data_IF_898063424127
#
_entry.id   IF_898063424127
#
_cell.length_a   1.000
_cell.length_b   1.000
_cell.length_c   1.000
_cell.angle_alpha   90.00
_cell.angle_beta   90.00
_cell.angle_gamma   90.00
#
_symmetry.space_group_name_H-M   'P 1'
#
loop_
_entity.id
_entity.type
_entity.pdbx_description
1 polymer ?
#
# COMPACT_ATOMS: atom_id res chain seq x y z
N UNK A 1 -10.44 -24.46 13.14
CA UNK A 1 -9.68 -23.18 13.26
C UNK A 1 -8.46 -23.19 12.23
N UNK A 2 -8.33 -21.77 11.68
CA UNK A 2 -7.37 -21.51 10.80
C UNK A 2 -6.61 -20.76 11.72
N UNK A 3 -5.40 -20.95 11.58
CA UNK A 3 -3.91 -20.18 12.11
C UNK A 3 -4.37 -18.44 12.49
N UNK A 4 -4.33 -18.10 11.09
CA UNK A 4 -4.98 -16.69 10.50
C UNK A 4 -6.51 -15.90 11.81
N UNK A 5 -7.44 -16.63 11.72
CA UNK A 5 -8.54 -16.01 12.29
C UNK A 5 -8.46 -15.85 13.91
N UNK A 6 -7.55 -17.13 14.37
CA UNK A 6 -7.38 -17.00 15.98
C UNK A 6 -6.02 -16.00 16.03
N UNK A 7 -5.36 -15.69 15.24
CA UNK A 7 -4.28 -14.74 15.31
C UNK A 7 -5.10 -13.04 15.34
N UNK A 8 -5.30 -13.42 14.47
CA UNK A 8 -6.36 -11.78 14.30
C UNK A 8 -6.98 -11.65 15.09
N UNK A 9 -7.96 -12.15 15.62
CA UNK A 9 -8.32 -12.11 17.04
C UNK A 9 -7.71 -11.58 17.90
N UNK A 10 -6.70 -12.36 18.70
CA UNK A 10 -5.55 -12.24 19.66
C UNK A 10 -4.82 -11.10 19.64
N UNK A 11 -4.67 -11.22 18.38
CA UNK A 11 -4.05 -9.60 18.27
C UNK A 11 -4.26 -8.13 18.62
N UNK A 12 -6.10 -8.14 18.14
CA UNK A 12 -7.06 -7.17 18.69
C UNK A 12 -7.36 -7.14 19.82
N UNK A 13 -7.69 -8.20 20.26
CA UNK A 13 -8.49 -8.53 22.12
C UNK A 13 -8.72 -7.64 22.74
N UNK A 14 -6.80 -6.90 22.82
CA UNK A 14 -6.11 -5.97 23.88
C UNK A 14 -7.11 -5.04 23.86
N UNK A 15 -7.54 -3.99 22.90
CA UNK A 15 -7.69 -2.73 21.72
C UNK A 15 -9.33 -2.71 22.06
N UNK A 16 -10.68 -4.03 22.36
CA UNK A 16 -11.60 -3.66 22.28
C UNK A 16 -11.92 -2.93 23.74
N UNK A 17 -10.88 -2.43 24.52
CA UNK A 17 -11.82 -1.76 25.59
C UNK A 17 -11.42 -0.08 25.55
N UNK A 18 -10.81 -0.05 24.28
CA UNK A 18 -10.77 1.64 23.92
C UNK A 18 -11.48 2.18 22.94
N UNK A 19 -12.69 1.03 22.62
CA UNK A 19 -13.90 1.54 20.97
C UNK A 19 -14.55 2.00 21.80
N UNK A 20 -14.60 3.12 21.21
CA UNK A 20 -16.05 3.95 21.76
C UNK A 20 -17.63 3.60 21.40
N UNK A 21 -17.87 4.27 21.36
CA UNK A 21 -19.82 3.61 21.20
C UNK A 21 -19.52 3.39 19.29
N UNK A 22 -20.27 2.19 19.33
CA UNK A 22 -21.01 1.33 18.40
C UNK A 22 -22.33 1.42 17.71
N UNK A 23 -22.48 0.78 16.31
CA UNK A 23 -23.97 0.68 15.70
C UNK A 23 -23.85 -0.42 15.73
N UNK A 24 -25.01 -1.04 15.89
CA UNK A 24 -25.19 -2.30 15.13
C UNK A 24 -25.12 -2.23 13.41
N UNK A 25 -25.09 -3.50 12.55
CA UNK A 25 -24.80 -3.51 11.30
C UNK A 25 -25.94 -2.66 10.37
N UNK A 26 -27.19 -2.70 10.94
CA UNK A 26 -28.62 -1.93 10.39
C UNK A 26 -28.88 -0.91 10.73
N UNK A 27 -27.56 -0.08 11.48
CA UNK A 27 -27.36 1.37 12.16
C UNK A 27 -28.59 2.22 13.16
N UNK A 28 -29.42 0.42 13.16
CA UNK A 28 -31.14 1.02 14.17
C UNK A 28 -30.25 0.88 15.03
N UNK A 29 -29.64 0.73 16.03
CA UNK A 29 -29.53 0.75 17.63
C UNK A 29 -28.19 0.75 17.73
N UNK A 30 -27.51 1.11 18.88
CA UNK A 30 -26.41 1.81 19.17
C UNK A 30 -26.15 0.55 20.99
N UNK A 31 -24.56 0.24 20.86
CA UNK A 31 -24.17 -0.21 21.92
C UNK A 31 -22.42 -0.02 22.19
N UNK A 32 -21.44 -0.02 23.42
CA UNK A 32 -20.61 -0.09 24.06
C UNK A 32 -20.15 -1.38 24.42
N UNK A 33 -18.67 -1.20 24.34
CA UNK A 33 -18.10 -2.32 24.95
C UNK A 33 -17.99 -1.69 26.86
N UNK A 34 -18.15 -2.48 27.09
CA UNK A 34 -18.11 -2.51 28.73
C UNK A 34 -16.84 -2.94 30.22
N UNK A 35 -17.01 -3.81 29.70
CA UNK A 35 -15.21 -4.90 29.83
C UNK A 35 -14.68 -5.99 29.16
N UNK A 36 -13.72 -5.98 29.04
CA UNK A 36 -13.04 -7.15 28.12
C UNK A 36 -11.93 -7.68 28.98
N UNK A 37 -12.34 -8.74 28.83
CA UNK A 37 -11.08 -9.97 29.58
C UNK A 37 -10.65 -10.89 29.03
N UNK A 38 -9.81 -11.72 29.10
CA UNK A 38 -8.85 -12.80 27.65
C UNK A 38 -9.73 -13.45 27.10
N UNK A 39 -11.06 -14.18 27.61
CA UNK A 39 -11.58 -14.91 26.84
C UNK A 39 -12.73 -14.63 26.46
N UNK A 40 -13.46 -13.09 26.98
CA UNK A 40 -14.83 -12.40 26.70
C UNK A 40 -14.94 -10.80 27.01
N UNK A 41 -15.84 -10.43 26.00
CA UNK A 41 -16.21 -8.96 26.10
C UNK A 41 -17.60 -9.02 26.59
N UNK A 42 -17.93 -7.84 27.54
CA UNK A 42 -19.39 -7.80 27.81
C UNK A 42 -19.55 -6.35 26.92
N UNK A 43 -20.64 -6.09 26.22
CA UNK A 43 -21.67 -5.35 25.13
C UNK A 43 -22.55 -4.73 26.30
N UNK A 44 -22.56 -3.14 26.51
CA UNK A 44 -23.83 -2.53 26.70
C UNK A 44 -24.70 -2.00 25.61
N UNK A 45 -26.18 -2.95 25.36
CA UNK A 45 -26.79 -2.19 24.51
C UNK A 45 -28.22 -2.20 25.67
N UNK A 46 -28.59 -0.80 25.90
CA UNK A 46 -29.51 0.26 26.47
C UNK A 46 -29.43 -0.59 27.46
N UNK A 47 -30.39 -1.30 28.39
CA UNK A 47 -30.91 -1.81 29.47
C UNK A 47 -29.95 -3.50 29.58
N UNK A 48 -29.65 -3.85 28.24
CA UNK A 48 -28.99 -5.34 28.57
C UNK A 48 -27.74 -5.17 28.16
N UNK A 49 -27.11 -6.34 29.16
CA UNK A 49 -25.53 -6.75 28.52
C UNK A 49 -25.61 -7.77 28.06
N UNK A 50 -24.62 -8.10 27.00
CA UNK A 50 -24.47 -9.37 25.97
C UNK A 50 -23.04 -9.92 26.51
N UNK A 51 -22.35 -11.04 26.61
CA UNK A 51 -21.46 -11.80 27.22
C UNK A 51 -20.82 -12.55 25.79
N UNK A 52 -20.21 -11.87 24.85
CA UNK A 52 -19.63 -12.70 24.02
C UNK A 52 -18.18 -13.14 24.06
N UNK A 53 -18.22 -14.48 23.94
CA UNK A 53 -16.82 -15.38 23.68
C UNK A 53 -15.88 -14.50 22.98
N UNK A 54 -14.72 -14.76 22.71
CA UNK A 54 -13.50 -14.74 22.13
C UNK A 54 -13.59 -15.59 20.52
N UNK A 55 -13.73 -16.39 21.26
CA UNK A 55 -14.09 -17.84 19.90
C UNK A 55 -15.16 -17.00 19.04
N UNK A 56 -16.22 -16.84 19.47
CA UNK A 56 -17.24 -16.20 18.42
C UNK A 56 -16.94 -15.47 17.28
N UNK A 57 -16.12 -14.28 17.94
CA UNK A 57 -15.22 -13.57 17.06
C UNK A 57 -14.18 -14.18 15.69
N UNK A 58 -13.56 -15.61 16.22
CA UNK A 58 -12.81 -16.35 15.81
C UNK A 58 -13.55 -17.09 14.67
N UNK A 59 -14.85 -17.47 14.84
CA UNK A 59 -15.79 -18.53 14.36
C UNK A 59 -16.09 -18.00 13.33
N UNK A 60 -16.36 -15.97 13.49
CA UNK A 60 -17.20 -15.20 12.53
C UNK A 60 -16.04 -15.18 10.99
N UNK A 61 -15.06 -14.70 11.78
CA UNK A 61 -13.57 -14.68 10.82
C UNK A 61 -13.20 -16.00 10.16
N UNK A 62 -13.30 -17.24 10.48
CA UNK A 62 -13.20 -18.07 9.80
C UNK A 62 -14.29 -18.78 8.78
N UNK A 63 -15.31 -18.60 9.03
CA UNK A 63 -16.17 -18.69 8.24
C UNK A 63 -16.29 -17.92 6.74
N UNK A 64 -15.88 -16.14 7.07
CA UNK A 64 -15.59 -15.39 6.04
C UNK A 64 -14.53 -15.61 5.42
N UNK A 65 -13.48 -16.45 5.68
CA UNK A 65 -12.25 -16.99 5.27
C UNK A 65 -12.02 -18.15 4.13
N UNK A 66 -13.42 -19.02 4.79
CA UNK A 66 -13.43 -20.35 4.80
C UNK A 66 -14.58 -20.13 3.20
N UNK A 67 -15.32 -19.25 3.06
CA UNK A 67 -15.96 -18.70 2.16
C UNK A 67 -15.61 -17.81 1.25
N UNK A 68 -14.43 -17.29 1.13
CA UNK A 68 -14.03 -16.18 0.55
C UNK A 68 -14.63 -15.01 -0.06
N UNK A 69 -15.07 -14.40 1.18
CA UNK A 69 -16.11 -13.40 1.21
C UNK A 69 -15.40 -12.01 1.81
N UNK A 70 -15.26 -11.41 0.06
CA UNK A 70 -14.45 -10.23 0.01
C UNK A 70 -15.45 -9.10 -0.11
N UNK A 71 -14.87 -8.18 -0.83
CA UNK A 71 -16.02 -7.30 -1.48
C UNK A 71 -16.42 -7.23 -2.44
N UNK A 72 -15.94 -8.35 -3.09
CA UNK A 72 -16.60 -9.19 -4.69
C UNK A 72 -17.83 -9.79 -4.48
N UNK A 73 -17.86 -10.56 -3.37
CA UNK A 73 -18.62 -11.72 -3.50
C UNK A 73 -19.09 -11.41 -1.82
N UNK A 74 -19.72 -10.53 -1.02
CA UNK A 74 -19.99 -10.10 0.13
C UNK A 74 -21.13 -10.93 1.04
N UNK A 75 -20.56 -11.01 1.97
CA UNK A 75 -21.80 -12.51 2.73
C UNK A 75 -23.02 -11.29 3.57
N UNK A 76 -24.07 -12.38 3.38
CA UNK A 76 -25.25 -11.45 3.92
C UNK A 76 -25.34 -11.86 5.10
N UNK A 77 -25.36 -11.14 6.13
CA UNK A 77 -25.46 -11.55 7.68
C UNK A 77 -26.69 -12.33 8.32
N UNK A 78 -27.78 -12.12 7.82
CA UNK A 78 -28.61 -13.05 8.00
C UNK A 78 -28.93 -13.12 9.58
N UNK A 79 -28.86 -12.07 10.39
CA UNK A 79 -29.03 -11.74 12.15
C UNK A 79 -30.73 -12.26 12.64
N UNK A 80 -30.86 -13.22 13.05
CA UNK A 80 -32.06 -13.56 13.77
C UNK A 80 -31.93 -14.34 14.93
N UNK A 81 -32.75 -14.04 15.80
CA UNK A 81 -32.83 -14.27 17.25
C UNK A 81 -32.87 -15.94 17.30
N UNK A 82 -33.97 -16.46 16.53
CA UNK A 82 -34.15 -17.90 16.20
C UNK A 82 -32.93 -18.46 15.71
N UNK A 83 -32.05 -19.01 16.05
CA UNK A 83 -31.00 -19.80 15.23
C UNK A 83 -31.44 -20.94 14.03
N UNK A 84 -32.77 -21.34 13.85
CA UNK A 84 -33.33 -22.11 12.88
C UNK A 84 -33.74 -20.90 11.50
N UNK A 85 -33.75 -19.54 11.82
CA UNK A 85 -33.74 -18.76 10.72
C UNK A 85 -32.82 -17.52 10.74
N UNK A 86 -31.88 -18.01 11.04
CA UNK A 86 -30.07 -17.56 11.01
C UNK A 86 -29.76 -17.84 9.53
N UNK A 87 -28.85 -16.99 9.19
CA UNK A 87 -28.05 -17.17 8.47
C UNK A 87 -26.63 -17.80 8.60
N UNK A 88 -26.12 -18.18 7.95
CA UNK A 88 -24.83 -19.55 8.40
C UNK A 88 -24.00 -18.52 8.83
N UNK A 89 -23.38 -17.47 8.79
CA UNK A 89 -22.51 -16.51 9.62
C UNK A 89 -22.89 -16.31 11.16
N UNK A 90 -24.44 -15.86 11.28
CA UNK A 90 -24.71 -15.76 12.34
C UNK A 90 -24.94 -17.08 13.23
N UNK A 91 -24.83 -18.12 12.58
CA UNK A 91 -25.20 -19.66 13.35
C UNK A 91 -23.43 -20.03 13.79
N UNK A 92 -22.64 -19.90 12.76
CA UNK A 92 -20.97 -19.98 12.73
C UNK A 92 -20.69 -19.41 14.37
N UNK A 93 -21.14 -17.74 14.89
CA UNK A 93 -20.22 -17.07 15.48
C UNK A 93 -21.17 -17.44 16.92
N UNK A 94 -22.31 -18.09 16.71
CA UNK A 94 -23.06 -18.39 18.23
C UNK A 94 -22.64 -19.61 18.45
N UNK A 95 -22.05 -20.70 17.39
CA UNK A 95 -21.96 -22.30 17.90
C UNK A 95 -21.37 -22.28 19.77
N UNK A 96 -21.81 -22.94 20.21
CA UNK A 96 -21.26 -23.35 21.56
C UNK A 96 -20.61 -24.85 21.28
N UNK A 97 -19.18 -25.01 22.04
CA UNK A 97 -18.46 -26.38 21.83
C UNK A 97 -19.40 -27.58 22.41
N UNK A 98 -20.63 -27.80 23.32
CA UNK A 98 -21.52 -28.71 22.76
C UNK A 98 -22.29 -28.62 21.84
N UNK A 99 -21.96 -28.23 20.10
CA UNK A 99 -22.70 -27.99 19.27
C UNK A 99 -24.30 -27.62 19.69
N UNK A 100 -24.54 -26.75 20.84
CA UNK A 100 -25.93 -25.73 20.89
C UNK A 100 -25.80 -24.35 20.53
N UNK A 101 -26.47 -23.80 19.82
CA UNK A 101 -26.47 -22.46 19.58
C UNK A 101 -27.19 -21.48 21.01
N UNK A 102 -25.93 -20.52 21.05
CA UNK A 102 -26.21 -19.89 22.16
C UNK A 102 -26.86 -18.54 21.38
N UNK A 103 -26.90 -16.78 22.17
CA UNK A 103 -27.78 -16.56 21.65
C UNK A 103 -27.29 -15.62 20.69
N UNK A 104 -27.79 -14.69 19.63
CA UNK A 104 -27.48 -13.81 18.60
C UNK A 104 -26.02 -12.61 19.37
N UNK A 105 -25.34 -12.95 18.75
CA UNK A 105 -23.98 -11.92 18.98
C UNK A 105 -22.94 -11.45 17.72
N UNK A 106 -23.54 -11.89 16.35
CA UNK A 106 -22.89 -11.04 15.43
C UNK A 106 -23.33 -10.30 15.10
N UNK A 107 -24.28 -9.10 15.79
CA UNK A 107 -24.71 -8.02 15.58
C UNK A 107 -23.97 -7.20 16.37
N UNK A 108 -22.62 -7.39 17.30
CA UNK A 108 -21.62 -7.14 17.95
C UNK A 108 -20.83 -7.63 17.49
N UNK A 109 -20.07 -8.34 17.32
CA UNK A 109 -19.00 -8.79 16.66
C UNK A 109 -18.88 -8.13 15.53
N UNK A 110 -19.64 -8.18 14.59
CA UNK A 110 -19.08 -7.93 13.13
C UNK A 110 -19.06 -5.98 13.28
N UNK A 111 -19.74 -4.92 13.86
CA UNK A 111 -19.36 -3.47 14.01
C UNK A 111 -17.77 -3.21 14.94
N UNK A 112 -17.71 -4.46 15.83
CA UNK A 112 -16.45 -4.54 16.77
C UNK A 112 -15.34 -4.55 15.55
N UNK A 113 -15.70 -5.77 14.50
CA UNK A 113 -14.25 -6.03 13.98
C UNK A 113 -14.26 -4.84 12.66
N UNK A 114 -14.96 -4.03 12.39
CA UNK A 114 -15.38 -3.22 11.13
C UNK A 114 -14.58 -2.14 12.14
N UNK A 115 -14.95 -1.34 12.79
CA UNK A 115 -14.05 -0.72 13.92
C UNK A 115 -12.76 -0.72 14.19
N UNK A 116 -12.37 -2.23 14.21
CA UNK A 116 -10.64 -2.81 13.97
C UNK A 116 -9.94 -2.81 12.44
N UNK A 117 -11.18 -2.74 11.91
CA UNK A 117 -10.85 -2.64 10.53
C UNK A 117 -10.52 -4.20 9.28
N UNK A 118 -11.22 -5.08 9.90
CA UNK A 118 -11.14 -6.34 9.83
C UNK A 118 -12.07 -6.57 8.71
N UNK A 119 -13.27 -6.29 8.86
CA UNK A 119 -14.08 -6.56 7.75
C UNK A 119 -14.89 -4.88 7.41
N UNK A 120 -15.81 -5.26 6.09
CA UNK A 120 -16.39 -3.91 5.68
C UNK A 120 -17.91 -4.37 5.70
N UNK A 121 -18.94 -3.11 6.29
CA UNK A 121 -20.11 -3.95 6.21
C UNK A 121 -20.88 -2.68 5.43
N UNK A 122 -22.12 -3.66 4.82
CA UNK A 122 -22.78 -2.67 4.01
C UNK A 122 -24.34 -2.58 4.85
N UNK A 123 -24.55 -1.57 5.42
CA UNK A 123 -25.88 -0.99 6.10
C UNK A 123 -27.20 -1.23 5.18
N UNK A 124 -27.19 -1.31 3.81
CA UNK A 124 -28.21 -1.29 3.43
C UNK A 124 -28.86 -2.92 3.43
N UNK A 125 -30.15 -3.11 3.19
CA UNK A 125 -30.73 -4.31 3.40
C UNK A 125 -31.13 -4.61 1.90
N UNK A 126 -30.47 -6.62 1.91
CA UNK A 126 -29.97 -6.99 2.95
C UNK A 126 -28.49 -6.18 3.59
N UNK A 127 -28.13 -6.53 4.90
CA UNK A 127 -26.92 -6.34 5.68
C UNK A 127 -25.74 -7.44 5.11
N UNK A 128 -24.94 -6.85 4.54
CA UNK A 128 -23.84 -7.58 4.29
C UNK A 128 -22.48 -7.24 4.75
N UNK A 129 -21.50 -8.21 4.88
CA UNK A 129 -20.20 -8.19 5.65
C UNK A 129 -18.97 -8.49 4.65
N UNK A 130 -18.02 -8.19 4.57
CA UNK A 130 -16.49 -8.82 3.45
C UNK A 130 -15.63 -9.23 4.62
N UNK A 131 -14.22 -9.60 4.04
CA UNK A 131 -12.82 -9.40 4.49
C UNK A 131 -12.71 -7.81 3.99
N UNK A 132 -12.22 -7.45 4.26
CA UNK A 132 -11.00 -6.43 3.92
C UNK A 132 -9.86 -7.03 3.62
N UNK A 133 -9.03 -6.77 2.83
CA UNK A 133 -7.73 -7.20 2.13
C UNK A 133 -6.40 -6.84 3.16
N UNK A 134 -6.29 -6.33 4.41
CA UNK A 134 -5.74 -5.99 5.54
C UNK A 134 -5.04 -7.30 6.01
N UNK A 135 -3.91 -8.03 5.72
CA UNK A 135 -3.50 -8.63 7.16
C UNK A 135 -2.57 -8.04 7.92
N UNK A 136 -3.29 -7.85 9.00
CA UNK A 136 -2.32 -6.73 10.13
C UNK A 136 -1.98 -7.64 11.01
N UNK A 137 -0.46 -7.09 10.59
CA UNK A 137 0.63 -7.08 11.17
C UNK A 137 0.55 -7.08 12.86
N UNK A 138 0.79 -8.28 13.70
CA UNK A 138 0.65 -8.12 14.89
C UNK A 138 0.97 -6.50 15.67
N UNK A 139 0.07 -6.09 16.30
CA UNK A 139 -0.03 -4.58 17.00
C UNK A 139 0.44 -5.27 18.37
N UNK A 140 1.71 -5.69 18.57
CA UNK A 140 1.86 -5.39 19.78
C UNK A 140 2.60 -4.54 21.07
N UNK A 141 1.36 -4.41 22.10
CA UNK A 141 1.38 -2.96 22.81
C UNK A 141 2.71 -2.01 22.48
N UNK A 142 2.74 -0.61 22.20
CA UNK A 142 3.25 0.37 21.98
C UNK A 142 2.78 1.61 22.09
N UNK A 143 1.83 2.29 22.35
CA UNK A 143 1.03 3.45 22.24
C UNK A 143 1.41 4.33 23.43
N UNK A 144 2.44 5.50 23.11
CA UNK A 144 2.48 6.46 23.65
C UNK A 144 3.29 6.74 24.82
N UNK A 145 4.79 6.93 24.31
CA UNK A 145 6.05 7.79 24.33
C UNK A 145 7.09 8.20 23.18
N UNK A 146 6.99 9.83 23.38
CA UNK A 146 7.96 9.57 22.01
C UNK A 146 9.41 9.00 22.11
N UNK A 147 9.70 7.63 22.03
CA UNK A 147 10.21 7.04 22.46
C UNK A 147 11.44 6.84 20.91
N UNK A 148 12.33 8.26 21.28
CA UNK A 148 13.43 7.92 19.85
C UNK A 148 13.95 5.99 20.85
N UNK A 149 13.60 5.45 19.57
CA UNK A 149 14.16 4.00 19.64
C UNK A 149 15.75 3.96 19.64
N UNK A 150 16.39 3.61 20.76
CA UNK A 150 17.75 3.61 20.15
C UNK A 150 18.51 1.77 20.34
N UNK A 151 17.67 1.15 20.44
CA UNK A 151 18.24 -0.07 19.84
C UNK A 151 17.53 -0.97 18.16
N UNK A 152 16.93 -0.23 17.87
CA UNK A 152 16.94 -0.11 16.01
C UNK A 152 17.69 0.69 15.55
N UNK A 153 19.01 0.76 14.63
CA UNK A 153 19.53 1.90 14.21
C UNK A 153 18.47 2.67 13.11
N UNK A 154 18.43 3.92 13.38
CA UNK A 154 17.36 4.63 12.59
C UNK A 154 17.15 4.30 11.33
N UNK A 155 16.59 3.43 10.72
CA UNK A 155 16.88 3.38 9.32
C UNK A 155 16.62 4.70 8.26
N UNK A 156 16.12 5.50 8.96
CA UNK A 156 15.64 6.94 8.32
C UNK A 156 16.54 8.08 9.14
N UNK A 157 17.14 8.70 8.23
CA UNK A 157 18.13 9.59 8.57
C UNK A 157 17.12 10.83 9.32
N UNK A 158 17.59 11.70 10.16
CA UNK A 158 16.79 13.02 10.99
C UNK A 158 16.00 13.76 9.94
N UNK A 159 17.04 14.53 8.48
CA UNK A 159 16.42 14.80 7.19
C UNK A 159 15.22 14.17 6.64
N UNK A 160 15.30 12.41 6.29
CA UNK A 160 14.53 11.43 6.15
C UNK A 160 13.12 11.25 7.16
N UNK A 161 13.20 11.22 8.09
CA UNK A 161 12.39 11.01 9.09
C UNK A 161 11.36 12.70 9.13
N UNK A 162 12.17 13.64 8.51
CA UNK A 162 11.18 14.54 9.07
C UNK A 162 10.62 15.26 7.61
N UNK A 163 11.32 14.89 6.43
CA UNK A 163 10.73 14.70 5.30
C UNK A 163 9.37 14.05 4.87
N UNK A 164 9.84 13.05 5.74
CA UNK A 164 8.30 11.90 5.66
C UNK A 164 7.52 12.28 5.97
N UNK A 165 7.84 12.60 7.71
CA UNK A 165 6.15 13.51 8.51
C UNK A 165 5.96 14.96 7.45
N UNK A 166 6.34 15.81 6.86
CA UNK A 166 5.93 16.63 5.78
C UNK A 166 5.21 16.30 4.55
N UNK A 167 5.94 14.89 4.16
CA UNK A 167 4.43 14.40 2.88
C UNK A 167 3.87 14.10 3.49
N UNK A 168 3.61 13.44 4.85
CA UNK A 168 2.84 12.62 5.47
C UNK A 168 1.78 14.06 5.86
N UNK A 169 2.05 15.59 5.98
CA UNK A 169 1.32 16.36 6.44
C UNK A 169 0.53 17.23 5.16
N UNK A 170 1.07 16.79 3.66
CA UNK A 170 1.04 17.57 2.33
C UNK A 170 -0.17 16.29 2.18
N UNK A 171 -0.20 15.16 2.88
CA UNK A 171 -1.44 14.24 2.30
C UNK A 171 -2.57 14.61 2.85
N UNK A 172 -2.42 14.81 4.48
CA UNK A 172 -3.51 14.81 5.22
C UNK A 172 -4.18 16.39 5.92
N UNK A 173 -3.49 17.48 4.79
CA UNK A 173 -3.65 18.75 5.15
C UNK A 173 -4.51 19.47 4.60
N UNK A 174 -5.39 20.40 4.93
CA UNK A 174 -6.27 21.20 4.47
C UNK A 174 -6.24 21.33 3.30
N UNK A 175 -6.97 21.52 2.30
CA UNK A 175 -7.08 21.78 0.77
C UNK A 175 -6.13 23.45 0.82
N UNK A 176 -5.17 23.57 -0.29
CA UNK A 176 -4.12 24.00 -0.21
C UNK A 176 -2.67 24.08 0.23
N UNK A 177 -2.72 23.16 1.20
CA UNK A 177 -1.21 22.01 2.04
C UNK A 177 -0.72 22.21 0.84
N UNK A 178 -1.00 21.74 -0.60
CA UNK A 178 -0.19 21.20 -1.40
C UNK A 178 -0.85 21.66 -2.80
N UNK A 179 -0.54 23.06 -3.51
CA UNK A 179 -0.96 23.68 -4.62
C UNK A 179 -0.11 22.88 -5.66
N UNK A 180 -0.45 22.31 -6.95
CA UNK A 180 0.32 21.80 -7.83
C UNK A 180 -0.70 21.65 -9.07
N UNK A 181 -0.21 21.90 -10.23
CA UNK A 181 -1.56 22.48 -11.29
C UNK A 181 -0.09 22.47 -12.75
N UNK A 182 -0.96 21.79 -14.09
CA UNK A 182 0.07 21.98 -15.19
C UNK A 182 -1.13 21.54 -16.29
N UNK A 183 -0.56 22.14 -17.65
CA UNK A 183 -1.47 21.61 -18.83
C UNK A 183 -1.23 19.68 -19.02
N UNK A 184 -2.51 19.27 -19.55
CA UNK A 184 -2.18 17.85 -19.33
C UNK A 184 -2.12 18.24 -21.53
N UNK A 185 -1.61 16.78 -21.76
CA UNK A 185 -1.04 16.70 -22.95
C UNK A 185 -2.29 16.13 -23.90
N UNK A 186 -1.89 16.07 -25.06
CA UNK A 186 -3.17 15.24 -26.11
C UNK A 186 -2.43 13.51 -25.72
N UNK A 187 -1.98 13.21 -25.04
CA UNK A 187 -1.73 11.65 -24.83
C UNK A 187 -2.74 11.09 -24.17
N UNK A 188 -3.18 9.76 -24.68
CA UNK A 188 -4.61 9.18 -24.44
C UNK A 188 -4.98 8.90 -22.89
N UNK A 189 -3.79 9.16 -22.09
CA UNK A 189 -4.07 8.50 -20.72
C UNK A 189 -4.60 10.00 -19.95
N UNK A 190 -4.69 11.04 -20.57
CA UNK A 190 -5.22 12.03 -20.22
C UNK A 190 -7.12 12.13 -20.65
N UNK A 191 -7.29 11.43 -21.24
CA UNK A 191 -9.10 11.21 -21.32
C UNK A 191 -9.78 10.80 -20.20
N UNK A 192 -9.41 9.83 -19.36
CA UNK A 192 -9.75 10.15 -17.88
C UNK A 192 -10.27 11.29 -17.16
N UNK A 193 -9.11 12.48 -17.43
CA UNK A 193 -9.32 13.09 -16.82
C UNK A 193 -10.38 14.28 -17.45
N UNK A 194 -10.42 14.41 -19.11
CA UNK A 194 -10.94 15.40 -19.59
C UNK A 194 -12.54 14.83 -19.30
N UNK A 195 -12.53 13.72 -19.61
CA UNK A 195 -14.63 12.89 -19.45
C UNK A 195 -14.89 13.14 -18.16
N UNK A 196 -14.26 13.95 -17.15
CA UNK A 196 -14.59 14.25 -15.52
C UNK A 196 -14.69 15.82 -15.79
N UNK A 197 -14.53 16.32 -16.76
CA UNK A 197 -14.95 17.61 -16.74
C UNK A 197 -13.85 18.61 -16.17
N UNK A 198 -12.71 18.55 -15.84
CA UNK A 198 -12.14 19.12 -14.65
C UNK A 198 -11.34 20.12 -15.92
N UNK A 199 -11.22 20.67 -17.38
CA UNK A 199 -10.72 21.09 -17.67
C UNK A 199 -9.18 20.74 -18.65
N UNK A 200 -8.73 21.28 -19.13
CA UNK A 200 -7.48 21.25 -19.92
C UNK A 200 -6.01 20.87 -18.84
N UNK A 201 -6.37 21.71 -17.34
CA UNK A 201 -4.85 21.77 -16.63
C UNK A 201 -5.81 20.35 -15.66
N UNK A 202 -4.42 19.41 -15.22
CA UNK A 202 -4.74 18.51 -14.30
C UNK A 202 -3.95 19.63 -12.99
N UNK A 203 -4.77 19.07 -11.85
CA UNK A 203 -4.38 19.66 -10.55
C UNK A 203 -4.59 19.71 -9.36
N UNK A 204 -3.90 19.56 -8.20
CA UNK A 204 -4.41 19.53 -6.73
C UNK A 204 -4.45 19.85 -5.84
N UNK A 205 -4.85 20.43 -4.63
CA UNK A 205 -4.82 20.90 -3.52
C UNK A 205 -4.33 20.06 -2.26
N UNK A 206 -4.15 18.85 -2.08
CA UNK A 206 -3.44 17.72 -1.45
C UNK A 206 -3.01 16.44 -2.18
N UNK A 207 -1.80 15.93 -1.32
CA UNK A 207 -1.20 14.73 -2.39
C UNK A 207 -2.48 13.68 -2.33
N UNK A 208 -3.45 13.37 -1.18
CA UNK A 208 -4.43 12.83 -1.22
C UNK A 208 -5.14 13.08 -2.31
N UNK A 209 -5.44 14.15 -2.78
CA UNK A 209 -6.36 14.62 -4.17
C UNK A 209 -5.83 14.39 -5.31
N UNK A 210 -3.57 14.25 -5.44
CA UNK A 210 -3.22 14.01 -6.54
C UNK A 210 -3.67 12.44 -6.62
N UNK A 211 -3.69 11.58 -5.81
CA UNK A 211 -4.47 10.22 -5.83
C UNK A 211 -5.68 10.14 -6.39
N UNK A 212 -6.75 10.61 -6.10
CA UNK A 212 -7.96 10.78 -6.08
C UNK A 212 -7.97 11.05 -7.93
N UNK A 213 -6.93 11.90 -8.40
CA UNK A 213 -7.08 12.60 -9.76
C UNK A 213 -5.91 11.88 -10.35
N UNK A 214 -5.81 10.38 -10.32
CA UNK A 214 -4.80 9.63 -10.96
C UNK A 214 -5.80 9.43 -12.44
N UNK A 215 -5.07 9.52 -13.47
CA UNK A 215 -5.54 9.97 -14.85
C UNK A 215 -5.16 8.73 -15.85
N UNK A 216 -3.86 7.63 -14.85
CA UNK A 216 -3.71 6.25 -16.34
C UNK A 216 -4.25 5.44 -16.31
N UNK A 217 -5.04 5.24 -17.81
CA UNK A 217 -5.88 3.96 -17.76
C UNK A 217 -5.85 2.53 -17.19
N UNK A 218 -5.79 1.75 -16.40
CA UNK A 218 -5.61 0.31 -16.08
C UNK A 218 -5.96 -0.61 -17.15
N UNK A 219 -5.55 -1.60 -17.55
CA UNK A 219 -5.88 -2.99 -18.51
C UNK A 219 -7.03 -3.66 -17.65
N UNK A 220 -7.94 -3.99 -18.52
CA UNK A 220 -9.01 -5.52 -17.76
C UNK A 220 -8.27 -6.31 -17.02
N UNK A 221 -8.77 -6.87 -16.03
CA UNK A 221 -8.48 -8.33 -16.07
C UNK A 221 -9.02 -9.34 -17.10
N UNK A 222 -7.50 -10.35 -17.76
CA UNK A 222 -6.31 -10.58 -17.13
C UNK A 222 -5.43 -9.74 -16.67
N UNK A 223 -5.28 -8.86 -17.90
CA UNK A 223 -3.92 -7.92 -18.04
C UNK A 223 -3.68 -6.94 -17.35
N UNK A 224 -4.61 -6.56 -16.49
CA UNK A 224 -4.36 -5.41 -15.35
C UNK A 224 -2.64 -5.75 -14.60
N UNK A 225 -2.67 -5.17 -14.08
CA UNK A 225 -1.30 -5.34 -12.98
C UNK A 225 -1.24 -5.83 -11.62
N UNK A 226 -2.33 -5.61 -11.16
CA UNK A 226 -3.24 -6.94 -10.16
C UNK A 226 -2.95 -8.36 -10.52
N UNK A 227 -3.70 -8.49 -11.89
CA UNK A 227 -3.66 -9.98 -12.16
C UNK A 227 -2.58 -10.65 -12.52
N UNK A 228 -1.44 -9.45 -13.17
CA UNK A 228 -0.31 -9.94 -13.16
C UNK A 228 0.67 -10.54 -12.10
N UNK A 229 0.50 -9.39 -11.66
CA UNK A 229 1.60 -9.35 -10.12
C UNK A 229 1.07 -10.53 -9.36
N UNK A 230 -0.29 -11.33 -9.32
CA UNK A 230 -0.81 -12.23 -8.62
C UNK A 230 -0.48 -13.75 -9.29
N UNK A 231 -0.06 -13.53 -10.65
CA UNK A 231 0.27 -14.41 -10.95
C UNK A 231 2.09 -14.38 -11.01
N UNK A 232 2.61 -13.54 -11.08
CA UNK A 232 4.12 -13.33 -10.63
C UNK A 232 4.51 -13.87 -9.02
N UNK A 233 3.84 -13.72 -8.25
CA UNK A 233 3.90 -13.70 -7.02
C UNK A 233 3.25 -15.69 -6.85
N UNK A 234 2.44 -15.74 -7.15
CA UNK A 234 2.41 -17.73 -7.23
C UNK A 234 3.17 -18.02 -7.74
N UNK A 235 3.47 -18.06 -9.24
CA UNK A 235 4.94 -18.70 -10.08
C UNK A 235 6.01 -18.72 -9.04
N UNK A 236 6.27 -17.29 -8.54
CA UNK A 236 7.52 -17.41 -7.23
C UNK A 236 7.50 -18.05 -5.98
N UNK A 237 6.17 -18.63 -5.52
CA UNK A 237 6.17 -19.34 -4.45
C UNK A 237 6.02 -20.77 -5.09
N UNK A 238 5.98 -21.04 -6.28
CA UNK A 238 5.68 -22.41 -6.82
C UNK A 238 7.50 -22.94 -7.36
N UNK A 239 8.21 -21.95 -7.29
CA UNK A 239 9.52 -21.83 -7.87
C UNK A 239 9.33 -22.08 -9.14
N UNK A 240 7.98 -21.92 -10.28
CA UNK A 240 8.46 -22.01 -11.83
C UNK A 240 8.74 -20.76 -12.35
N UNK A 241 9.89 -21.05 -13.02
CA UNK A 241 10.94 -20.30 -13.67
C UNK A 241 10.16 -19.73 -15.03
N UNK A 242 9.59 -20.54 -15.84
CA UNK A 242 8.61 -20.30 -17.02
C UNK A 242 7.09 -19.48 -16.86
N UNK A 243 6.57 -19.85 -15.68
CA UNK A 243 5.60 -18.67 -15.45
C UNK A 243 5.99 -17.70 -14.91
N UNK A 244 7.01 -17.32 -13.76
CA UNK A 244 7.96 -16.14 -13.82
C UNK A 244 8.09 -15.64 -14.55
N UNK A 245 8.58 -16.20 -15.79
CA UNK A 245 9.26 -15.32 -17.05
C UNK A 245 8.24 -15.01 -18.00
N UNK A 246 7.15 -15.51 -18.26
CA UNK A 246 5.62 -14.86 -18.80
C UNK A 246 5.31 -14.13 -18.02
N UNK A 247 5.41 -13.98 -16.85
CA UNK A 247 4.59 -12.82 -15.76
C UNK A 247 5.24 -11.65 -15.74
N UNK A 248 7.17 -12.07 -15.99
CA UNK A 248 7.71 -10.66 -15.87
C UNK A 248 7.68 -10.09 -17.64
N UNK A 249 7.10 -10.96 -18.74
CA UNK A 249 7.12 -10.36 -19.75
C UNK A 249 5.91 -9.15 -20.26
N UNK A 250 4.42 -10.26 -19.15
CA UNK A 250 3.60 -9.20 -18.86
C UNK A 250 3.70 -8.08 -18.69
N UNK A 251 4.36 -7.88 -17.06
CA UNK A 251 4.68 -6.60 -16.59
C UNK A 251 5.76 -5.71 -17.31
N UNK A 252 6.73 -6.11 -18.63
CA UNK A 252 7.24 -5.10 -19.30
C UNK A 252 6.21 -4.72 -20.53
N UNK A 253 5.06 -5.74 -20.79
CA UNK A 253 4.18 -5.29 -21.97
C UNK A 253 3.00 -4.22 -21.38
N UNK A 254 2.32 -4.00 -20.08
CA UNK A 254 1.84 -3.46 -19.26
C UNK A 254 2.31 -2.08 -19.13
N UNK A 255 3.87 -2.26 -18.65
CA UNK A 255 4.32 -0.85 -18.23
C UNK A 255 4.96 -0.55 -19.15
N UNK A 256 4.83 -1.20 -20.83
CA UNK A 256 5.63 -0.33 -21.49
C UNK A 256 6.99 -0.19 -21.79
N UNK A 257 7.44 -1.29 -21.19
CA UNK A 257 9.26 -1.14 -21.58
C UNK A 257 9.29 -2.51 -21.49
N UNK A 258 10.74 -2.24 -21.91
CA UNK A 258 11.95 -3.67 -22.20
C UNK A 258 10.85 -4.90 -23.56
N UNK A 259 10.63 -3.89 -24.62
CA UNK A 259 10.03 -3.92 -25.64
C UNK A 259 10.89 -4.50 -26.69
N UNK A 260 12.45 -4.01 -26.91
CA UNK A 260 13.07 -5.04 -27.55
C UNK A 260 14.03 -6.01 -27.47
N UNK A 261 14.18 -6.98 -28.20
CA UNK A 261 15.01 -8.25 -28.26
C UNK A 261 16.09 -8.22 -27.58
N UNK A 262 17.00 -7.06 -27.45
CA UNK A 262 17.80 -6.56 -27.06
C UNK A 262 18.33 -5.62 -25.39
N UNK A 263 17.19 -5.57 -25.09
CA UNK A 263 16.70 -4.40 -24.02
C UNK A 263 17.31 -5.71 -22.67
N UNK A 264 18.43 -5.12 -21.87
CA UNK A 264 18.83 -5.19 -20.56
C UNK A 264 18.33 -6.23 -19.68
N UNK A 265 17.07 -5.71 -19.57
CA UNK A 265 15.80 -6.44 -18.80
C UNK A 265 15.04 -7.32 -19.34
N UNK A 266 15.27 -7.60 -20.39
CA UNK A 266 14.70 -8.52 -20.96
C UNK A 266 15.28 -10.03 -21.14
N UNK A 267 16.36 -9.65 -21.63
CA UNK A 267 17.18 -10.15 -21.69
C UNK A 267 17.66 -10.80 -20.22
N UNK A 268 18.11 -9.88 -19.49
CA UNK A 268 18.41 -10.51 -17.66
C UNK A 268 17.06 -11.92 -17.46
N UNK A 269 16.29 -11.31 -17.46
CA UNK A 269 14.96 -12.16 -17.46
C UNK A 269 15.20 -13.54 -17.75
N UNK A 270 15.55 -13.43 -18.82
CA UNK A 270 15.43 -14.84 -20.12
C UNK A 270 16.72 -15.30 -19.42
N UNK A 271 18.08 -14.89 -19.36
CA UNK A 271 18.84 -15.64 -18.85
C UNK A 271 18.77 -16.36 -17.58
N UNK A 272 18.32 -15.50 -16.87
CA UNK A 272 17.81 -15.99 -15.06
C UNK A 272 16.91 -17.36 -15.39
N UNK A 273 15.79 -16.81 -16.44
CA UNK A 273 15.26 -18.18 -16.55
C UNK A 273 15.58 -19.65 -17.17
N UNK A 274 16.34 -19.37 -18.46
CA UNK A 274 17.27 -20.47 -18.02
C UNK A 274 18.51 -21.33 -17.94
N UNK A 275 18.73 -20.03 -16.86
CA UNK A 275 19.64 -21.02 -15.48
C UNK A 275 18.77 -21.30 -14.48
N UNK A 276 17.78 -21.64 -14.23
CA UNK A 276 16.55 -21.36 -13.55
C UNK A 276 16.70 -20.83 -11.81
N UNK A 277 17.32 -19.76 -12.40
CA UNK A 277 17.47 -19.23 -11.15
C UNK A 277 16.44 -17.99 -11.05
N UNK A 278 15.91 -17.57 -11.76
CA UNK A 278 14.66 -16.45 -12.44
C UNK A 278 14.26 -16.15 -10.67
N UNK A 279 13.51 -17.50 -10.02
CA UNK A 279 12.65 -16.92 -8.95
C UNK A 279 13.33 -16.39 -7.75
N UNK A 280 14.53 -17.31 -7.59
CA UNK A 280 15.25 -16.62 -6.94
C UNK A 280 15.79 -15.57 -6.37
N UNK A 281 16.78 -15.16 -7.70
CA UNK A 281 16.96 -13.62 -7.76
C UNK A 281 15.76 -12.80 -7.66
N UNK A 282 14.22 -13.08 -8.11
CA UNK A 282 13.33 -11.96 -7.91
C UNK A 282 13.07 -12.05 -6.16
N UNK A 283 13.39 -13.24 -6.05
CA UNK A 283 12.95 -13.05 -4.35
C UNK A 283 14.09 -12.51 -3.34
N UNK A 284 15.44 -12.68 -4.04
CA UNK A 284 16.51 -11.75 -3.02
C UNK A 284 16.50 -10.68 -3.51
N UNK A 285 16.17 -9.93 -4.26
CA UNK A 285 16.32 -8.31 -4.77
C UNK A 285 14.81 -8.13 -4.19
N UNK A 286 13.83 -8.61 -3.63
CA UNK A 286 12.95 -7.79 -2.56
C UNK A 286 13.09 -8.28 -1.70
N UNK A 287 13.55 -8.98 -1.10
CA UNK A 287 14.34 -8.67 -0.02
C UNK A 287 15.54 -7.61 0.32
N UNK A 288 16.05 -7.60 -0.29
CA UNK A 288 17.37 -6.61 -0.33
C UNK A 288 16.72 -5.18 -0.28
N UNK A 289 15.38 -5.22 -0.90
CA UNK A 289 14.74 -3.45 -1.33
C UNK A 289 13.76 -3.20 -0.48
N UNK A 290 13.47 -4.35 0.72
CA UNK A 290 12.88 -3.61 1.57
C UNK A 290 12.89 -3.04 2.42
N UNK A 291 11.82 -1.92 3.34
CA UNK A 291 11.98 -0.45 3.72
C UNK A 291 13.08 -1.39 4.69
N UNK A 292 12.90 -2.46 5.85
CA UNK A 292 13.39 -3.26 6.81
C UNK A 292 14.83 -3.66 6.36
N UNK A 293 15.18 -3.82 5.43
CA UNK A 293 16.94 -4.52 4.95
C UNK A 293 17.88 -3.88 4.89
N UNK A 294 18.57 -3.72 5.75
CA UNK A 294 19.82 -3.35 5.41
C UNK A 294 21.12 -3.57 5.18
N UNK A 295 21.15 -4.83 4.55
CA UNK A 295 21.94 -5.65 3.85
C UNK A 295 22.32 -5.00 3.08
N UNK A 296 23.83 -5.33 2.33
CA UNK A 296 24.43 -4.35 0.54
C UNK A 296 23.71 -4.80 -0.22
N UNK A 297 23.89 -3.43 -0.53
CA UNK A 297 23.06 -3.63 -2.30
C UNK A 297 24.07 -3.89 -3.58
N UNK A 298 25.20 -4.37 -3.29
CA UNK A 298 26.42 -4.19 -4.13
C UNK A 298 25.73 -5.73 -5.14
N UNK A 299 24.99 -6.46 -4.46
CA UNK A 299 24.34 -7.82 -5.45
C UNK A 299 23.41 -7.04 -6.63
N UNK A 300 23.23 -6.25 -6.51
CA UNK A 300 22.86 -5.31 -7.43
C UNK A 300 23.66 -5.06 -8.39
N UNK A 301 24.69 -5.58 -9.47
CA UNK A 301 25.54 -4.97 -10.31
C UNK A 301 25.20 -5.35 -11.78
N UNK A 302 24.20 -5.48 -11.86
CA UNK A 302 23.71 -5.80 -13.36
C UNK A 302 23.85 -7.05 -13.84
N UNK A 303 24.39 -7.80 -13.44
CA UNK A 303 24.80 -9.16 -13.26
C UNK A 303 23.96 -10.36 -12.64
N UNK A 304 24.06 -10.22 -11.21
CA UNK A 304 23.75 -11.18 -10.14
C UNK A 304 21.96 -10.64 -10.27
N UNK A 305 22.01 -9.32 -9.46
CA UNK A 305 20.55 -8.50 -9.79
C UNK A 305 20.92 -7.40 -10.84
N UNK A 306 19.75 -7.11 -11.34
CA UNK A 306 19.16 -6.03 -12.46
C UNK A 306 18.08 -5.18 -11.58
N UNK A 307 18.64 -3.63 -11.54
CA UNK A 307 17.93 -2.86 -11.34
C UNK A 307 17.69 -1.78 -12.18
N UNK A 308 16.62 -1.08 -12.86
CA UNK A 308 16.17 -0.06 -13.61
C UNK A 308 14.95 0.35 -13.27
N UNK A 309 14.20 1.14 -14.28
CA UNK A 309 12.67 1.67 -14.38
C UNK A 309 11.80 0.15 -14.99
N UNK A 310 12.01 -0.54 -15.71
CA UNK A 310 11.69 -1.94 -15.87
C UNK A 310 11.85 -3.33 -14.48
N UNK A 311 12.72 -3.06 -14.03
CA UNK A 311 13.06 -4.01 -12.81
C UNK A 311 11.80 -3.46 -11.84
N UNK A 312 11.86 -2.08 -11.60
CA UNK A 312 11.56 -1.69 -9.81
C UNK A 312 9.93 -2.20 -10.54
N UNK A 313 9.46 -2.42 -11.57
CA UNK A 313 8.06 -2.98 -11.70
C UNK A 313 7.72 -4.53 -11.63
N UNK A 314 8.88 -5.27 -11.52
CA UNK A 314 8.63 -6.80 -11.96
C UNK A 314 9.03 -7.03 -10.12
N UNK A 315 10.19 -6.39 -8.98
CA UNK A 315 9.93 -6.11 -7.69
C UNK A 315 9.10 -5.32 -7.30
N UNK A 316 7.80 -4.40 -7.78
CA UNK A 316 6.99 -3.78 -6.69
C UNK A 316 5.65 -4.79 -7.14
N UNK A 317 5.51 -5.81 -8.43
CA UNK A 317 4.35 -7.26 -8.49
C UNK A 317 5.00 -7.49 -7.89
N UNK A 318 5.78 -8.58 -7.66
CA UNK A 318 6.39 -9.41 -5.91
C UNK A 318 5.99 -8.86 -5.12
N UNK A 319 6.50 -7.60 -4.29
CA UNK A 319 5.72 -7.23 -3.22
C UNK A 319 5.16 -6.05 -3.00
N UNK A 320 4.16 -5.49 -3.27
CA UNK A 320 3.45 -4.71 -3.49
C UNK A 320 3.10 -3.88 -2.02
N UNK A 321 2.83 -4.28 -1.21
CA UNK A 321 3.04 -3.54 0.34
C UNK A 321 4.13 -3.00 0.57
N UNK A 322 5.35 -3.36 0.26
CA UNK A 322 6.63 -2.63 0.51
C UNK A 322 7.53 -2.22 -0.28
N UNK A 323 7.53 -2.42 -1.30
CA UNK A 323 8.14 -1.99 -2.81
C UNK A 323 7.29 -1.02 -3.95
N UNK A 324 7.72 0.37 -3.94
CA UNK A 324 7.37 1.00 -5.46
C UNK A 324 7.79 1.18 -6.22
N UNK A 325 6.76 0.90 -7.64
CA UNK A 325 7.38 1.69 -8.97
C UNK A 325 8.31 2.95 -9.01
N UNK A 326 9.48 2.82 -8.60
CA UNK A 326 10.59 4.19 -8.94
C UNK A 326 10.54 4.38 -10.35
N UNK A 327 10.03 5.40 -10.50
CA UNK A 327 9.72 5.68 -12.21
C UNK A 327 10.41 6.75 -12.06
N UNK A 328 11.00 7.58 -13.44
CA UNK A 328 11.42 8.88 -13.26
C UNK A 328 10.57 9.84 -12.91
N UNK A 329 8.97 9.89 -13.37
CA UNK A 329 8.22 10.79 -12.64
C UNK A 329 7.97 10.38 -10.95
N UNK A 330 7.97 9.10 -10.34
CA UNK A 330 8.30 9.10 -9.06
C UNK A 330 8.90 9.96 -8.03
N UNK A 331 10.05 9.62 -8.90
CA UNK A 331 11.52 10.00 -8.79
C UNK A 331 11.71 12.13 -8.73
N UNK A 332 10.59 12.55 -9.80
CA UNK A 332 10.49 13.62 -10.15
C UNK A 332 9.93 14.44 -8.63
N UNK A 333 8.61 13.57 -8.60
CA UNK A 333 8.03 14.35 -7.71
C UNK A 333 8.58 14.01 -6.19
N UNK A 334 9.17 13.28 -5.71
CA UNK A 334 9.94 13.49 -4.35
C UNK A 334 11.00 14.59 -4.36
N UNK A 335 11.22 14.82 -5.64
CA UNK A 335 12.77 15.92 -6.06
C UNK A 335 11.54 17.47 -5.55
N UNK A 336 10.78 17.32 -6.84
CA UNK A 336 9.61 18.43 -6.25
C UNK A 336 9.33 18.29 -4.26
N UNK A 337 8.90 17.81 -3.86
CA UNK A 337 8.16 17.53 -2.43
C UNK A 337 9.56 18.29 -1.41
N UNK A 338 10.72 16.90 -1.79
CA UNK A 338 12.31 17.70 -0.84
C UNK A 338 12.33 19.20 -1.51
N UNK A 339 12.25 19.69 -2.30
CA UNK A 339 12.71 21.09 -2.45
C UNK A 339 11.51 22.04 -1.49
N UNK A 340 10.08 21.41 -2.05
CA UNK A 340 8.57 21.86 -0.94
C UNK A 340 9.37 22.37 0.94
N UNK A 341 9.94 21.11 1.03
CA UNK A 341 10.74 21.09 2.58
C UNK A 341 11.71 21.70 2.64
N UNK A 342 12.57 21.71 2.11
CA UNK A 342 13.55 22.60 1.99
C UNK A 342 13.81 23.97 2.05
N UNK A 343 12.50 24.75 1.33
CA UNK A 343 11.93 26.33 1.14
C UNK A 343 11.23 26.11 2.89
N UNK A 344 10.66 25.68 2.74
CA UNK A 344 9.78 25.63 4.16
C UNK A 344 10.58 25.54 5.82
N UNK A 345 11.58 25.00 5.56
CA UNK A 345 12.71 25.16 6.42
C UNK A 345 14.15 25.71 6.17
N UNK A 346 13.98 26.70 5.13
CA UNK A 346 14.97 27.54 4.92
C UNK A 346 16.37 26.87 4.87
N UNK A 347 16.22 25.73 4.33
CA UNK A 347 17.39 25.15 4.09
C UNK A 347 17.91 25.54 2.51
N UNK A 348 19.49 25.97 1.78
CA UNK A 348 19.97 26.21 0.64
C UNK A 348 20.65 24.97 -0.39
N UNK A 349 20.42 24.33 0.21
CA UNK A 349 20.89 22.73 -0.68
C UNK A 349 20.61 21.80 -0.03
N UNK A 350 20.34 20.74 -1.01
CA UNK A 350 19.88 19.16 -1.00
C UNK A 350 20.75 18.28 -0.20
N UNK A 351 19.49 17.72 0.80
CA UNK A 351 20.49 16.92 2.01
C UNK A 351 21.18 15.74 0.63
N UNK A 352 22.21 15.06 0.28
CA UNK A 352 22.30 13.81 -0.45
C UNK A 352 21.44 12.70 -0.06
N UNK A 353 21.00 12.11 1.19
CA UNK A 353 20.47 11.27 1.55
C UNK A 353 18.63 11.67 0.93
N UNK A 354 18.13 12.74 0.63
CA UNK A 354 17.08 13.27 0.00
C UNK A 354 17.22 13.69 -1.30
N UNK A 355 18.56 13.47 -1.71
CA UNK A 355 19.08 13.51 -3.57
C UNK A 355 18.33 12.54 -4.33
N UNK A 356 17.18 12.63 -4.37
CA UNK A 356 16.39 11.59 -5.34
C UNK A 356 16.58 11.94 -6.65
N UNK A 357 16.65 11.23 -8.05
CA UNK A 357 16.93 11.15 -8.95
C UNK A 357 15.45 10.88 -9.70
N UNK A 358 15.41 12.05 -10.99
CA UNK A 358 14.58 12.11 -11.44
C UNK A 358 14.63 11.69 -13.24
N UNK A 359 13.73 10.95 -13.94
CA UNK A 359 14.27 10.73 -15.01
C UNK A 359 13.44 11.64 -16.02
N UNK A 360 14.14 11.69 -17.38
CA UNK A 360 13.33 13.05 -18.59
C UNK A 360 12.32 12.26 -18.96
N UNK A 361 11.51 13.44 -19.27
CA UNK A 361 10.47 13.46 -20.40
C UNK A 361 10.57 12.79 -21.82
N UNK A 362 9.84 12.39 -22.23
CA UNK A 362 10.14 11.88 -23.86
C UNK A 362 10.36 13.12 -24.83
N UNK A 363 11.21 13.35 -25.11
CA UNK A 363 11.37 14.09 -26.27
C UNK A 363 10.66 13.89 -27.15
N UNK A 364 10.13 14.67 -27.89
CA UNK A 364 9.51 14.91 -29.48
C UNK A 364 9.90 16.24 -30.03
N UNK A 365 9.41 16.09 -31.70
CA UNK A 365 9.59 17.78 -32.20
C UNK A 365 8.54 19.18 -31.27
N UNK A 366 7.63 18.54 -30.51
CA UNK A 366 6.46 19.57 -30.52
C UNK A 366 7.09 19.40 -28.29
N UNK A 367 7.70 19.01 -28.19
CA UNK A 367 8.13 18.78 -26.45
C UNK A 367 9.21 18.58 -26.24
N UNK A 368 10.16 19.93 -26.46
CA UNK A 368 11.83 20.38 -26.41
C UNK A 368 11.97 20.61 -24.84
N UNK A 369 10.79 21.06 -23.92
CA UNK A 369 11.03 21.46 -22.50
C UNK A 369 11.14 20.42 -21.55
N UNK A 370 12.11 20.47 -20.65
CA UNK A 370 12.70 19.31 -19.87
C UNK A 370 11.47 19.43 -18.69
N UNK A 371 10.11 18.28 -18.34
CA UNK A 371 9.03 18.95 -17.56
C UNK A 371 9.48 18.37 -16.23
N UNK A 372 10.12 17.16 -16.30
CA UNK A 372 10.42 16.47 -14.81
C UNK A 372 11.92 16.47 -13.93
N UNK A 373 12.70 17.76 -14.15
CA UNK A 373 13.77 18.23 -13.68
C UNK A 373 13.17 19.11 -12.39
N UNK A 374 12.98 18.77 -11.29
CA UNK A 374 12.63 19.56 -10.04
C UNK A 374 13.96 20.27 -9.57
N UNK A 375 15.22 20.26 -10.16
CA UNK A 375 16.41 21.34 -10.43
C UNK A 375 15.77 22.71 -10.09
N UNK A 376 15.53 23.52 -9.61
CA UNK A 376 15.40 25.04 -9.25
C UNK A 376 15.97 25.79 -8.16
N UNK A 377 15.65 26.70 -7.98
CA UNK A 377 16.05 28.28 -7.26
C UNK A 377 17.85 27.44 -6.48
N UNK A 378 18.81 27.47 -6.84
CA UNK A 378 19.72 26.63 -6.12
C UNK A 378 19.27 25.40 -5.79
N UNK A 379 18.70 24.56 -5.39
CA UNK A 379 18.70 22.96 -5.19
C UNK A 379 18.81 22.19 -6.65
N UNK A 380 19.58 21.47 -6.85
CA UNK A 380 19.86 20.58 -7.81
C UNK A 380 19.62 18.96 -7.38
N UNK A 381 19.19 18.62 -8.96
CA UNK A 381 18.56 17.20 -8.50
C UNK A 381 19.41 16.67 -9.59
N UNK A 382 19.77 14.77 -9.33
CA UNK A 382 20.44 14.41 -10.36
C UNK A 382 19.38 13.47 -11.32
N UNK A 383 19.70 13.78 -12.77
CA UNK A 383 18.85 12.50 -13.55
C UNK A 383 19.43 11.13 -12.83
N UNK A 384 18.60 9.79 -13.21
CA UNK A 384 18.12 8.71 -13.19
C UNK A 384 19.53 8.27 -14.27
N UNK A 385 19.88 8.55 -15.41
CA UNK A 385 20.65 8.33 -16.18
C UNK A 385 22.34 9.02 -16.08
N UNK A 386 22.66 9.97 -15.07
CA UNK A 386 23.42 10.49 -14.73
C UNK A 386 24.34 9.33 -13.78
N UNK A 387 25.91 9.41 -14.15
CA UNK A 387 26.43 8.30 -13.06
C UNK A 387 26.65 8.56 -11.73
N UNK A 388 26.69 7.88 -11.22
CA UNK A 388 26.74 8.35 -9.62
C UNK A 388 28.39 8.26 -8.97
N UNK A 389 28.13 9.59 -8.31
CA UNK A 389 29.87 8.82 -7.71
C UNK A 389 30.12 8.40 -6.67
N UNK A 390 29.37 8.10 -6.20
CA UNK A 390 29.24 7.48 -4.79
C UNK A 390 28.97 5.84 -5.07
N UNK A 391 27.99 5.47 -5.59
CA UNK A 391 28.15 3.84 -5.94
C UNK A 391 29.02 3.25 -7.43
N UNK A 392 29.43 2.20 -7.16
CA UNK A 392 30.32 1.64 -8.35
C UNK A 392 29.63 1.46 -9.47
N UNK A 393 28.31 1.18 -9.59
CA UNK A 393 27.35 0.34 -10.56
C UNK A 393 26.20 1.48 -10.47
N UNK A 394 25.60 1.80 -11.63
CA UNK A 394 24.01 2.42 -11.72
C UNK A 394 23.07 1.70 -11.13
N UNK A 395 23.03 0.12 -11.31
CA UNK A 395 22.08 -0.41 -10.58
C UNK A 395 21.95 -0.46 -9.12
N UNK A 396 23.12 -0.73 -8.26
CA UNK A 396 23.33 -0.63 -6.73
C UNK A 396 22.47 1.13 -6.57
N UNK A 397 22.87 2.08 -7.33
CA UNK A 397 22.05 3.32 -7.15
C UNK A 397 20.91 3.53 -7.19
N UNK A 398 20.09 2.56 -8.17
CA UNK A 398 18.94 2.49 -8.51
C UNK A 398 18.27 2.05 -7.46
N UNK A 399 18.79 0.30 -6.97
CA UNK A 399 18.78 -0.01 -6.04
C UNK A 399 18.35 1.25 -4.51
N UNK A 400 18.98 2.13 -4.64
CA UNK A 400 19.60 2.42 -3.07
C UNK A 400 18.05 3.65 -3.04
N UNK A 401 17.95 4.43 -4.78
CA UNK A 401 16.20 5.06 -4.66
C UNK A 401 15.60 4.29 -4.01
N UNK A 402 15.43 3.40 -4.51
CA UNK A 402 14.26 2.32 -4.12
C UNK A 402 14.07 2.03 -2.79
N UNK A 403 15.01 1.75 -2.38
CA UNK A 403 14.96 1.27 -0.98
C UNK A 403 14.54 1.99 -0.12
N UNK A 404 15.35 3.37 -0.43
CA UNK A 404 15.24 4.77 0.74
C UNK A 404 13.67 5.70 0.51
N UNK A 405 13.15 5.30 -0.64
CA UNK A 405 11.97 5.73 -1.36
C UNK A 405 10.97 4.80 -0.24
N UNK A 406 11.08 3.52 -0.49
CA UNK A 406 10.43 2.61 0.01
C UNK A 406 10.23 2.45 1.97
N UNK A 407 11.31 3.26 2.18
CA UNK A 407 11.56 3.51 3.68
C UNK A 407 10.98 4.89 4.59
N UNK A 408 11.10 5.84 3.63
CA UNK A 408 10.40 7.10 3.42
C UNK A 408 8.72 6.85 3.40
N UNK A 409 8.56 6.52 2.29
CA UNK A 409 7.27 6.35 2.26
C UNK A 409 5.94 5.30 3.36
N UNK A 410 7.09 4.65 3.42
CA UNK A 410 6.67 3.55 4.69
C UNK A 410 5.81 4.49 5.79
N UNK A 411 7.21 5.64 6.28
CA UNK A 411 7.36 5.92 7.56
C UNK A 411 5.67 6.77 7.05
N UNK A 412 5.81 7.29 6.23
CA UNK A 412 4.71 7.89 5.67
C UNK A 412 3.35 7.26 5.93
N UNK A 413 2.81 6.35 5.72
CA UNK A 413 1.70 5.51 5.76
C UNK A 413 2.13 5.16 7.48
N UNK A 414 2.54 4.80 7.74
CA UNK A 414 2.82 4.38 9.37
C UNK A 414 2.25 5.92 10.30
N UNK A 415 2.98 6.84 9.89
CA UNK A 415 2.60 8.20 10.20
C UNK A 415 0.94 8.99 9.96
N UNK A 416 0.41 8.37 8.84
CA UNK A 416 -0.58 8.67 8.60
C UNK A 416 -1.47 7.73 9.46
N UNK A 417 -1.48 6.26 9.83
CA UNK A 417 -2.17 5.73 9.91
C UNK A 417 -2.11 5.88 11.48
N UNK A 418 -1.26 6.02 12.25
CA UNK A 418 -1.32 6.63 13.80
C UNK A 418 -2.20 7.84 14.21
N UNK A 419 -2.89 8.99 12.87
CA UNK A 419 -3.50 9.77 12.77
C UNK A 419 -5.04 9.23 12.44
N UNK A 420 -5.25 8.18 12.60
CA UNK A 420 -6.43 7.41 12.24
C UNK A 420 -6.91 7.17 10.70
N UNK A 421 -5.92 7.45 9.57
CA UNK A 421 -6.19 7.99 8.41
C UNK A 421 -5.91 6.59 7.73
N UNK A 422 -6.33 5.77 6.65
CA UNK A 422 -5.76 4.78 5.96
C UNK A 422 -5.16 5.02 4.38
N UNK A 423 -3.78 4.69 4.22
CA UNK A 423 -3.68 4.77 2.96
C UNK A 423 -2.44 4.00 2.66
N UNK A 424 -2.31 3.56 1.49
CA UNK A 424 -1.47 2.50 0.96
C UNK A 424 -0.50 3.26 0.12
N UNK A 425 0.47 2.28 -0.01
CA UNK A 425 1.42 2.63 -0.63
C UNK A 425 1.56 3.09 -2.21
N UNK A 426 0.12 1.67 -2.55
CA UNK A 426 -0.48 2.40 -3.87
C UNK A 426 -0.57 3.73 -4.36
N UNK A 427 -1.68 4.41 -3.50
CA UNK A 427 -2.08 5.15 -3.22
C UNK A 427 -1.10 6.81 -3.27
N UNK A 428 0.01 6.39 -2.69
CA UNK A 428 1.27 7.45 -2.33
C UNK A 428 1.96 7.28 -3.99
N UNK A 429 2.14 6.22 -4.47
CA UNK A 429 2.67 6.17 -5.74
C UNK A 429 1.92 7.06 -7.11
N UNK A 430 0.43 6.60 -6.79
CA UNK A 430 -0.78 7.00 -8.20
C UNK A 430 -0.52 8.76 -7.86
N UNK A 431 -0.25 9.35 -6.48
CA UNK A 431 -0.17 10.37 -6.37
C UNK A 431 1.41 11.16 -7.03
N UNK A 432 2.55 10.94 -6.24
CA UNK A 432 3.95 10.70 -6.93
C UNK A 432 3.87 10.83 -8.56
N UNK A 433 2.79 9.87 -8.89
CA UNK A 433 2.86 9.84 -10.58
C UNK A 433 2.39 10.83 -11.45
N UNK A 434 1.09 11.17 -10.92
CA UNK A 434 0.63 12.26 -11.20
C UNK A 434 1.16 13.62 -11.38
N UNK A 435 1.96 13.86 -9.68
CA UNK A 435 2.82 15.16 -9.39
C UNK A 435 3.95 15.53 -10.12
N UNK A 436 4.71 14.25 -10.53
CA UNK A 436 6.25 13.82 -11.54
C UNK A 436 5.61 13.93 -12.26
N UNK A 437 5.01 14.02 -13.19
CA UNK A 437 4.57 14.32 -14.49
C UNK A 437 5.42 15.87 -15.08
N UNK A 438 4.95 16.66 -14.54
CA UNK A 438 5.56 17.85 -14.59
C UNK A 438 5.59 18.62 -13.03
N UNK A 439 7.18 19.25 -13.12
CA UNK A 439 7.17 19.85 -10.83
C UNK A 439 8.27 21.16 -11.78
N UNK A 440 8.09 21.54 -12.97
CA UNK A 440 9.08 23.03 -12.98
C UNK A 440 7.91 23.90 -12.50
#
# INVERSE_FOLDING_TARGET
MTQLAAQTVSSLWPTLGELGPLRTPSQRSSFAVESVTPERVKVQAGKTGVVIRKVAFEAALEYLHANDHHAGNPCVIGADNDHEKAGPLCKAARQLPSGKYGQRNITYVLPILQRLGVVGINPNSPTCVWLTKRPMAVVTEQLIKPVIDDKHPRLLTPDQLAFANHVGALWGGAPGSFEHRYQTSKHHSWKPWKERGKGDDWWCLTLAQAADHYSWPEKLAPDDFASIATRLQQALAANDHIAAQTACENIFSWGGVARKKDDASLMWVKAQSAAKTLCRSILTAVELLRPECTASLKAFDGKNLLMNSAMTKIYAAADPDNIIIYDGRVGAALGLLTRHWLVKNRRSTVPPDLGFRWGPNTKTASNKTETRDPSRDGFDFLSLYKPSTVATNRTECWADLVRISNRVLKQVVLSLAAQGRSVTLLELERALFMIGYHVR
#
